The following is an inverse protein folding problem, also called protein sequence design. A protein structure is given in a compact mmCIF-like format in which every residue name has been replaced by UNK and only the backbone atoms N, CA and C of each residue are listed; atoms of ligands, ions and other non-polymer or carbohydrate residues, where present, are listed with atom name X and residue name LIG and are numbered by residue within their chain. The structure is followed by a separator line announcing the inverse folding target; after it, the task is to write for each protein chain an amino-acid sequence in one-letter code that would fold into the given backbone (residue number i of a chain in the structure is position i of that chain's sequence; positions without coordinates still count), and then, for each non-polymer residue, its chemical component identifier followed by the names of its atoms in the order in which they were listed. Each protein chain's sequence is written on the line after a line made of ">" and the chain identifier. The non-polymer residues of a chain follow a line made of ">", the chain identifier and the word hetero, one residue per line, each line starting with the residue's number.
data_IF_722195402315
#
_entry.id   IF_722195402315
#
_cell.length_a   1.000
_cell.length_b   1.000
_cell.length_c   1.000
_cell.angle_alpha   90.00
_cell.angle_beta   90.00
_cell.angle_gamma   90.00
#
_symmetry.space_group_name_H-M   'P 1'
#
loop_
_entity.id
_entity.type
_entity.pdbx_description
1 polymer ?
#
# COMPACT_ATOMS: atom_id res chain seq x y z
N UNK A 1 -24.54 -31.38 5.87
CA UNK A 1 -23.63 -31.91 4.99
C UNK A 1 -22.65 -31.00 5.02
N UNK A 2 -21.36 -31.21 5.83
CA UNK A 2 -20.31 -30.63 5.87
C UNK A 2 -19.29 -30.59 4.47
N UNK A 3 -19.07 -29.55 3.80
CA UNK A 3 -17.78 -29.28 2.97
C UNK A 3 -17.32 -28.64 3.47
N UNK A 4 -16.07 -29.23 3.84
CA UNK A 4 -14.51 -28.73 4.28
C UNK A 4 -14.15 -28.12 2.97
N UNK A 5 -14.28 -26.81 2.89
CA UNK A 5 -13.11 -26.32 1.74
C UNK A 5 -11.68 -26.34 2.26
N UNK A 6 -11.20 -27.83 2.03
CA UNK A 6 -9.35 -27.82 2.15
C UNK A 6 -9.19 -26.69 0.95
N UNK A 7 -8.76 -25.59 1.32
CA UNK A 7 -7.65 -25.04 0.70
C UNK A 7 -6.25 -26.21 0.02
N UNK A 8 -6.30 -26.75 -0.80
CA UNK A 8 -5.31 -27.27 -1.60
C UNK A 8 -3.84 -26.17 -1.89
N UNK A 9 -3.14 -25.40 -0.80
CA UNK A 9 -2.28 -24.70 -1.27
C UNK A 9 -1.08 -25.68 -1.32
N UNK A 10 -0.67 -25.69 -2.73
CA UNK A 10 1.06 -26.91 -2.82
C UNK A 10 1.80 -25.36 -2.77
N UNK A 11 3.20 -25.67 -1.97
CA UNK A 11 4.10 -24.35 -1.45
C UNK A 11 5.00 -24.34 -2.78
N UNK A 12 5.48 -24.00 -3.86
CA UNK A 12 6.68 -23.82 -4.73
C UNK A 12 7.69 -23.39 -4.08
N UNK A 13 8.56 -24.74 -3.57
CA UNK A 13 9.31 -25.24 -2.67
C UNK A 13 10.53 -23.95 -2.83
N UNK A 14 10.93 -22.82 -3.27
CA UNK A 14 11.45 -22.12 -4.19
C UNK A 14 11.90 -20.33 -3.77
N UNK A 15 10.66 -20.54 -3.04
CA UNK A 15 10.62 -18.48 -3.19
C UNK A 15 11.75 -18.60 -1.95
N UNK A 16 12.23 -17.27 -2.28
CA UNK A 16 13.20 -16.94 -1.19
C UNK A 16 13.02 -16.10 0.08
N UNK A 17 12.56 -17.24 1.26
CA UNK A 17 11.79 -17.41 2.25
C UNK A 17 12.58 -16.30 2.96
N UNK A 18 11.42 -14.80 3.67
CA UNK A 18 11.69 -13.75 4.33
C UNK A 18 12.34 -12.82 3.97
N UNK A 19 12.89 -12.82 2.66
CA UNK A 19 13.05 -11.31 1.96
C UNK A 19 12.33 -10.54 2.22
N UNK A 20 12.65 -9.05 2.83
CA UNK A 20 12.03 -8.20 3.33
C UNK A 20 12.40 -6.95 1.89
N UNK A 21 11.94 -6.03 1.75
CA UNK A 21 12.09 -4.75 0.79
C UNK A 21 12.21 -3.93 0.76
N UNK A 22 13.25 -2.83 0.42
CA UNK A 22 12.55 -1.16 1.17
C UNK A 22 11.42 -0.84 0.45
N UNK A 23 10.76 -1.00 -0.36
CA UNK A 23 9.57 -0.72 -1.17
C UNK A 23 8.71 -2.32 -1.64
N UNK A 24 7.63 -1.81 -2.24
CA UNK A 24 6.77 -2.51 -2.70
C UNK A 24 5.92 -1.64 -3.79
N UNK A 25 5.64 -1.97 -5.05
CA UNK A 25 4.83 -0.80 -5.88
C UNK A 25 3.77 -1.72 -6.79
N UNK A 26 3.23 -1.50 -6.88
CA UNK A 26 2.43 -2.03 -8.35
C UNK A 26 2.35 -1.34 -9.85
N UNK A 27 2.99 -2.02 -10.53
CA UNK A 27 2.85 -1.60 -11.91
C UNK A 27 1.57 -1.45 -12.88
N UNK A 28 0.59 -1.85 -12.18
CA UNK A 28 -0.92 -1.71 -12.52
C UNK A 28 -1.23 -2.92 -13.00
N UNK A 29 -2.13 -2.80 -14.72
CA UNK A 29 -2.70 -3.76 -15.06
C UNK A 29 -4.01 -3.71 -14.44
N UNK A 30 -4.40 -3.77 -13.30
CA UNK A 30 -5.68 -3.33 -12.89
C UNK A 30 -5.39 -2.98 -11.13
N UNK A 31 -6.59 -2.34 -10.72
CA UNK A 31 -6.49 -1.27 -9.65
C UNK A 31 -6.58 -2.39 -8.40
N UNK A 32 -6.88 -3.82 -8.70
CA UNK A 32 -6.85 -4.74 -7.14
C UNK A 32 -5.89 -4.63 -6.18
N UNK A 33 -4.35 -4.59 -7.72
CA UNK A 33 -3.87 -5.03 -7.11
C UNK A 33 -2.94 -4.18 -5.98
N UNK A 34 -2.83 -2.96 -6.42
CA UNK A 34 -2.54 -2.04 -5.19
C UNK A 34 -3.58 -2.00 -4.10
N UNK A 35 -4.92 -2.31 -4.48
CA UNK A 35 -5.46 -2.57 -2.96
C UNK A 35 -5.43 -3.85 -2.38
N UNK A 36 -5.15 -4.31 -2.69
CA UNK A 36 -4.40 -6.27 -2.12
C UNK A 36 -3.51 -5.79 -1.26
N UNK A 37 -2.43 -5.19 -2.61
CA UNK A 37 -1.20 -4.61 -1.61
C UNK A 37 -1.19 -3.58 0.14
N UNK A 38 -2.11 -3.27 -0.60
CA UNK A 38 -2.20 -2.45 0.81
C UNK A 38 -2.63 -2.63 2.37
N UNK A 39 -3.84 -3.38 2.22
CA UNK A 39 -4.23 -4.64 2.97
C UNK A 39 -3.90 -5.81 3.42
N UNK A 40 -2.39 -5.81 2.69
CA UNK A 40 -1.55 -6.59 3.20
C UNK A 40 0.26 -6.60 3.45
N UNK A 41 0.03 -4.64 3.85
CA UNK A 41 1.36 -4.06 4.21
C UNK A 41 2.27 -3.46 3.64
N UNK A 42 2.15 -4.11 1.89
CA UNK A 42 3.53 -4.15 0.96
C UNK A 42 3.57 -2.61 0.59
N UNK A 43 2.39 -2.46 0.50
CA UNK A 43 2.29 -0.25 -0.06
C UNK A 43 2.35 0.75 0.43
N UNK A 44 3.80 1.28 1.10
CA UNK A 44 4.62 2.28 1.17
C UNK A 44 3.66 3.58 0.83
N UNK A 45 3.28 4.04 -0.74
CA UNK A 45 3.02 4.95 -1.65
C UNK A 45 2.36 4.21 -2.70
N UNK A 46 1.29 4.87 -3.24
CA UNK A 46 0.89 5.20 -3.83
C UNK A 46 1.95 5.22 -5.86
N UNK A 47 1.96 3.95 -6.40
CA UNK A 47 2.34 4.36 -7.68
C UNK A 47 1.69 4.92 -8.82
N UNK A 48 2.51 4.91 -9.82
CA UNK A 48 2.08 5.65 -10.84
C UNK A 48 0.77 4.56 -12.06
N UNK A 49 0.59 3.08 -11.72
CA UNK A 49 -0.02 2.72 -12.64
C UNK A 49 -1.49 1.92 -11.48
N UNK A 50 -1.36 2.23 -10.36
CA UNK A 50 -2.09 1.81 -9.07
C UNK A 50 -3.70 2.30 -9.40
N UNK A 51 -4.20 3.00 -10.47
CA UNK A 51 -5.36 3.33 -10.61
C UNK A 51 -5.83 3.49 -12.34
N UNK A 52 -4.38 2.63 -12.98
CA UNK A 52 -4.64 2.94 -14.30
C UNK A 52 -5.11 0.92 -15.00
N UNK A 53 -5.47 1.01 -15.97
CA UNK A 53 -5.48 -0.52 -16.30
C UNK A 53 -5.64 0.08 -17.82
N UNK A 54 -4.47 -0.81 -18.06
CA UNK A 54 -3.39 -1.27 -19.20
C UNK A 54 -2.57 -2.75 -19.49
N UNK A 55 -1.94 -2.34 -20.25
CA UNK A 55 -1.18 -3.77 -20.69
C UNK A 55 0.60 -4.16 -20.15
N UNK A 56 1.24 -4.78 -19.43
CA UNK A 56 2.31 -5.27 -19.51
C UNK A 56 3.18 -4.44 -20.69
N UNK A 57 2.98 -4.69 -21.96
CA UNK A 57 3.48 -4.16 -22.83
C UNK A 57 3.57 -2.47 -22.85
N UNK A 58 2.26 -1.89 -22.32
CA UNK A 58 2.38 -0.47 -22.40
C UNK A 58 2.79 -0.29 -20.76
N UNK A 59 2.62 -0.81 -20.16
CA UNK A 59 4.03 -0.64 -18.20
C UNK A 59 5.44 -0.45 -18.86
N UNK A 60 5.64 -1.10 -20.28
CA UNK A 60 7.03 -1.55 -20.35
C UNK A 60 7.20 -0.03 -21.16
N UNK A 61 6.41 -0.12 -21.75
CA UNK A 61 6.91 1.37 -23.04
C UNK A 61 6.92 2.76 -21.73
N UNK A 62 5.71 3.05 -21.16
CA UNK A 62 5.71 4.48 -20.34
C UNK A 62 7.06 3.94 -19.45
N UNK A 63 7.76 2.95 -19.06
CA UNK A 63 8.62 2.87 -17.64
C UNK A 63 10.28 3.57 -18.70
N UNK A 64 10.26 2.59 -20.17
CA UNK A 64 11.62 2.96 -21.17
C UNK A 64 11.14 4.20 -21.36
N UNK A 65 10.17 4.71 -22.11
CA UNK A 65 10.15 6.40 -21.96
C UNK A 65 9.98 7.36 -21.00
N UNK A 66 10.25 7.12 -20.07
CA UNK A 66 9.88 8.13 -18.61
C UNK A 66 8.76 8.54 -18.74
N UNK A 67 7.32 7.88 -19.14
CA UNK A 67 6.24 8.03 -19.21
C UNK A 67 5.68 9.79 -20.06
N UNK A 68 6.59 9.55 -21.18
CA UNK A 68 6.54 10.47 -22.39
C UNK A 68 5.09 10.31 -22.73
N UNK A 69 4.32 11.16 -23.46
CA UNK A 69 2.73 11.42 -23.68
C UNK A 69 2.23 10.52 -23.12
N UNK A 70 2.18 10.45 -21.55
CA UNK A 70 1.25 9.87 -20.64
C UNK A 70 0.05 10.72 -20.49
N UNK A 71 -0.89 10.40 -20.55
CA UNK A 71 -2.55 10.99 -20.67
C UNK A 71 -1.99 12.32 -21.43
N UNK A 72 -1.91 12.58 -22.25
CA UNK A 72 -2.15 13.65 -23.14
C UNK A 72 -3.18 14.22 -23.38
N UNK A 73 -3.63 15.78 -23.18
CA UNK A 73 -5.39 16.05 -23.27
C UNK A 73 -5.92 15.61 -24.47
N UNK A 74 -5.18 16.00 -25.52
CA UNK A 74 -5.93 15.62 -26.74
C UNK A 74 -6.03 13.86 -27.08
N UNK A 75 -5.63 13.70 -26.42
CA UNK A 75 -5.91 12.10 -26.81
C UNK A 75 -6.93 11.36 -25.59
N UNK A 76 -7.21 12.34 -24.75
CA UNK A 76 -8.30 11.58 -23.53
C UNK A 76 -9.62 11.45 -23.89
N UNK A 77 -10.06 10.59 -23.97
CA UNK A 77 -11.68 10.42 -24.09
C UNK A 77 -12.45 9.91 -23.20
N UNK A 78 -13.69 10.56 -22.67
CA UNK A 78 -15.05 9.72 -21.99
C UNK A 78 -15.16 8.37 -22.65
N UNK A 79 -15.07 7.57 -22.12
CA UNK A 79 -15.42 6.23 -22.34
C UNK A 79 -16.85 5.39 -21.73
N UNK A 80 -16.80 6.56 -20.61
CA UNK A 80 -17.90 5.68 -19.82
C UNK A 80 -18.09 6.72 -18.30
N UNK A 81 -19.24 6.23 -17.33
CA UNK A 81 -19.00 6.71 -15.76
C UNK A 81 -18.70 5.43 -14.44
N UNK A 82 -18.73 5.52 -13.64
CA UNK A 82 -18.55 4.75 -12.89
C UNK A 82 -18.39 5.25 -11.26
N UNK A 83 -19.13 4.98 -10.44
CA UNK A 83 -19.28 5.94 -9.15
C UNK A 83 -18.53 7.11 -8.85
N UNK A 84 -19.27 8.14 -9.74
CA UNK A 84 -19.35 9.62 -9.78
C UNK A 84 -17.79 9.89 -10.51
N UNK A 85 -17.19 9.10 -11.17
CA UNK A 85 -16.44 9.14 -11.61
C UNK A 85 -16.36 9.12 -13.48
N UNK A 86 -15.38 9.71 -14.02
CA UNK A 86 -15.59 9.09 -15.52
C UNK A 86 -14.26 8.21 -15.94
N UNK A 87 -14.53 7.60 -16.76
CA UNK A 87 -13.62 6.64 -16.98
C UNK A 87 -13.00 7.02 -18.41
N UNK A 88 -11.46 7.11 -18.25
CA UNK A 88 -11.23 8.16 -19.31
C UNK A 88 -9.99 7.42 -20.28
N UNK A 89 -10.18 7.58 -21.20
CA UNK A 89 -9.03 6.22 -22.40
C UNK A 89 -7.93 7.69 -22.49
N UNK A 90 -6.54 7.26 -22.39
CA UNK A 90 -5.81 7.48 -22.74
C UNK A 90 -5.72 6.87 -24.78
N UNK A 91 -6.25 7.37 -25.89
CA UNK A 91 -6.12 6.79 -26.80
C UNK A 91 -4.47 6.58 -27.72
N UNK A 92 -3.50 7.05 -27.01
CA UNK A 92 -2.45 6.77 -27.84
C UNK A 92 -1.49 5.42 -27.07
N UNK A 93 -2.01 5.75 -25.86
CA UNK A 93 -1.52 4.62 -25.03
C UNK A 93 -2.34 3.51 -24.57
N UNK A 94 -3.48 3.59 -25.08
CA UNK A 94 -4.46 2.69 -24.66
C UNK A 94 -4.69 2.51 -23.22
N UNK A 95 -4.50 3.07 -22.10
CA UNK A 95 -4.57 2.91 -20.61
C UNK A 95 -6.24 3.59 -20.28
N UNK A 96 -6.61 2.98 -19.44
CA UNK A 96 -7.79 3.13 -18.76
C UNK A 96 -7.35 4.10 -17.13
N UNK A 97 -8.43 5.22 -17.33
CA UNK A 97 -8.21 5.65 -16.11
C UNK A 97 -10.15 5.49 -15.03
N UNK A 98 -9.76 4.78 -14.24
CA UNK A 98 -11.15 4.40 -13.64
C UNK A 98 -11.61 5.59 -12.54
N UNK A 99 -10.35 5.86 -11.58
CA UNK A 99 -11.09 6.66 -10.37
C UNK A 99 -10.54 8.03 -10.52
N UNK A 100 -9.67 8.56 -11.27
CA UNK A 100 -8.66 10.08 -11.08
C UNK A 100 -10.18 11.21 -11.90
N UNK A 101 -10.63 11.18 -12.69
CA UNK A 101 -11.60 12.09 -13.15
C UNK A 101 -12.88 12.40 -12.65
N UNK A 102 -13.08 13.11 -11.78
CA UNK A 102 -14.82 13.30 -11.24
C UNK A 102 -15.47 13.62 -12.21
N UNK A 103 -16.69 13.35 -12.62
CA UNK A 103 -17.73 13.89 -13.12
C UNK A 103 -18.51 14.88 -12.71
N UNK A 104 -17.36 15.79 -13.71
CA UNK A 104 -18.37 17.15 -13.67
C UNK A 104 -19.00 17.74 -14.92
N UNK A 105 -19.92 17.58 -15.38
CA UNK A 105 -20.58 18.30 -16.79
C UNK A 105 -20.56 17.16 -17.74
N UNK A 106 -20.32 17.26 -18.97
CA UNK A 106 -19.87 16.56 -20.16
C UNK A 106 -18.54 16.52 -20.59
N UNK A 107 -17.62 16.96 -20.16
CA UNK A 107 -16.14 16.93 -20.35
C UNK A 107 -14.65 17.09 -19.41
N UNK A 108 -14.27 16.52 -19.82
CA UNK A 108 -12.69 17.23 -18.94
C UNK A 108 -12.59 18.11 -18.93
N UNK A 109 -12.69 18.79 -17.75
CA UNK A 109 -11.96 20.33 -17.79
C UNK A 109 -10.56 20.47 -17.63
N UNK A 110 -10.27 21.62 -18.23
CA UNK A 110 -8.45 21.87 -18.28
C UNK A 110 -8.02 22.14 -16.21
N UNK A 111 -8.86 22.41 -15.53
CA UNK A 111 -8.68 22.07 -14.34
C UNK A 111 -8.45 20.60 -13.59
N UNK A 112 -9.63 20.23 -13.74
CA UNK A 112 -9.88 18.89 -13.36
C UNK A 112 -8.31 17.89 -13.90
N UNK A 113 -7.85 18.05 -15.28
CA UNK A 113 -6.83 17.34 -15.98
C UNK A 113 -5.55 17.94 -15.51
N UNK A 114 -5.28 19.14 -15.08
CA UNK A 114 -3.85 19.37 -14.32
C UNK A 114 -3.66 19.05 -13.22
N UNK A 115 -5.01 18.98 -12.15
CA UNK A 115 -5.24 18.32 -11.08
C UNK A 115 -4.74 17.03 -10.82
N UNK A 116 -5.48 16.31 -12.30
CA UNK A 116 -5.12 14.75 -11.77
C UNK A 116 -3.37 14.23 -13.01
N UNK A 117 -2.70 15.31 -13.88
CA UNK A 117 -1.15 15.23 -13.89
C UNK A 117 -0.56 15.66 -12.78
N UNK A 118 -1.09 17.04 -12.09
CA UNK A 118 0.16 17.51 -11.49
C UNK A 118 0.27 15.83 -9.89
N UNK A 119 -0.63 15.58 -10.00
CA UNK A 119 -0.47 13.79 -9.32
C UNK A 119 -0.16 12.80 -9.53
N UNK A 120 -0.25 12.47 -11.18
CA UNK A 120 0.63 11.88 -11.31
C UNK A 120 2.26 11.94 -11.93
N UNK A 121 2.64 13.23 -12.45
CA UNK A 121 3.94 13.61 -11.97
C UNK A 121 4.60 13.37 -10.56
N UNK A 122 3.72 13.92 -9.71
CA UNK A 122 4.15 13.55 -8.32
C UNK A 122 4.55 12.03 -8.26
N UNK A 123 3.77 11.35 -8.77
CA UNK A 123 3.80 9.66 -8.28
C UNK A 123 4.76 9.11 -8.97
N UNK A 124 5.13 9.63 -10.42
CA UNK A 124 5.90 8.96 -11.35
C UNK A 124 7.89 9.21 -10.87
N UNK A 125 7.77 10.60 -10.54
CA UNK A 125 8.89 11.44 -9.76
C UNK A 125 9.30 10.46 -8.78
N UNK A 126 8.18 10.27 -7.59
CA UNK A 126 8.67 9.54 -6.49
C UNK A 126 8.75 7.87 -6.71
N UNK A 127 8.34 7.04 -7.98
CA UNK A 127 8.51 5.81 -8.39
C UNK A 127 9.93 5.83 -9.00
N UNK A 128 10.67 6.69 -9.63
CA UNK A 128 11.77 7.27 -10.00
C UNK A 128 12.83 7.47 -9.06
N UNK A 129 12.58 8.12 -8.03
CA UNK A 129 13.39 8.16 -6.88
C UNK A 129 13.31 6.89 -5.72
N UNK A 130 12.42 6.04 -5.72
CA UNK A 130 12.59 4.95 -5.08
C UNK A 130 13.04 3.78 -5.81
N UNK A 131 12.84 4.03 -6.90
CA UNK A 131 13.99 3.01 -8.01
C UNK A 131 15.21 3.47 -7.79
N UNK A 132 15.66 4.56 -7.65
CA UNK A 132 17.18 5.35 -8.01
C UNK A 132 17.69 5.21 -6.23
N UNK A 133 17.21 5.09 -5.51
CA UNK A 133 17.96 5.29 -3.82
C UNK A 133 17.47 4.15 -2.93
N UNK A 134 16.97 2.93 -3.74
CA UNK A 134 16.42 1.68 -2.72
C UNK A 134 17.59 0.77 -3.25
N UNK A 135 18.36 -0.17 -2.37
CA UNK A 135 19.24 -1.52 -2.49
C UNK A 135 18.18 -2.99 -2.92
N UNK A 136 16.65 -2.42 -2.60
CA UNK A 136 15.90 -3.67 -3.25
C UNK A 136 14.00 -3.19 -3.46
N UNK A 137 13.62 -4.00 -4.16
CA UNK A 137 12.18 -3.97 -4.63
C UNK A 137 11.40 -4.76 -4.91
N UNK A 138 10.13 -4.72 -4.65
CA UNK A 138 8.82 -5.47 -5.30
C UNK A 138 8.09 -5.39 -6.21
N UNK A 139 8.12 -5.38 -7.24
CA UNK A 139 7.26 -5.41 -8.34
C UNK A 139 6.11 -6.27 -8.40
N UNK A 140 5.15 -5.62 -8.76
CA UNK A 140 3.80 -6.33 -8.77
C UNK A 140 3.02 -5.92 -9.77
N UNK A 141 2.73 -6.94 -10.41
CA UNK A 141 2.14 -7.12 -11.76
C UNK A 141 0.63 -7.61 -12.20
N UNK A 142 -0.10 -7.39 -12.54
CA UNK A 142 -1.30 -8.60 -13.24
C UNK A 142 -1.02 -8.48 -14.70
N UNK A 143 -1.21 -10.12 -15.25
CA UNK A 143 -0.93 -10.51 -16.40
C UNK A 143 -2.84 -10.97 -16.83
N UNK A 144 -3.51 -10.51 -18.38
CA UNK A 144 -4.21 -10.94 -18.40
C UNK A 144 -4.65 -12.29 -18.71
N UNK A 145 -3.03 -13.01 -19.52
CA UNK A 145 -2.96 -13.59 -20.29
C UNK A 145 -1.38 -14.60 -19.77
N UNK A 146 -1.15 -15.81 -19.72
CA UNK A 146 0.65 -16.23 -19.89
C UNK A 146 1.19 -15.93 -21.40
N UNK A 147 0.42 -15.01 -22.34
CA UNK A 147 1.34 -14.36 -23.78
C UNK A 147 1.59 -13.32 -23.06
N UNK A 148 1.08 -12.77 -22.30
CA UNK A 148 2.11 -11.68 -21.66
C UNK A 148 2.92 -11.50 -20.73
N UNK A 149 3.43 -12.31 -20.23
CA UNK A 149 5.16 -12.77 -19.59
C UNK A 149 6.16 -12.68 -20.34
N UNK A 150 5.46 -12.45 -21.66
CA UNK A 150 6.87 -11.77 -22.27
C UNK A 150 7.11 -10.16 -22.53
N UNK A 151 6.40 -10.10 -21.86
CA UNK A 151 6.44 -8.42 -21.70
C UNK A 151 7.08 -7.70 -20.22
N UNK A 152 6.48 -8.68 -19.26
CA UNK A 152 7.19 -8.75 -18.10
C UNK A 152 8.68 -9.16 -17.97
N UNK A 153 9.48 -10.11 -18.61
CA UNK A 153 10.62 -10.42 -19.25
C UNK A 153 11.23 -8.63 -19.61
N UNK A 154 10.61 -8.07 -20.58
CA UNK A 154 11.19 -6.79 -21.34
C UNK A 154 10.99 -5.65 -20.23
N UNK A 155 10.11 -5.52 -18.92
CA UNK A 155 9.75 -4.86 -18.31
C UNK A 155 11.28 -5.26 -16.77
N UNK A 156 11.43 -6.60 -16.69
CA UNK A 156 12.35 -6.52 -16.01
C UNK A 156 13.99 -6.01 -17.04
N UNK A 157 14.06 -6.07 -17.91
CA UNK A 157 14.80 -5.83 -18.97
C UNK A 157 15.38 -3.89 -18.44
N UNK A 158 14.11 -3.66 -19.11
CA UNK A 158 13.94 -2.11 -18.55
C UNK A 158 14.27 -1.57 -17.14
N UNK A 159 13.89 -2.20 -16.36
CA UNK A 159 13.81 -1.96 -14.50
C UNK A 159 15.62 -2.28 -14.59
N UNK A 160 16.27 -3.51 -14.96
CA UNK A 160 17.25 -3.60 -14.71
C UNK A 160 18.41 -2.78 -15.22
N UNK A 161 17.98 -2.14 -16.83
CA UNK A 161 18.88 -0.73 -17.10
C UNK A 161 18.74 -0.17 -16.65
N UNK A 162 17.55 0.71 -16.64
CA UNK A 162 17.34 2.03 -15.91
C UNK A 162 17.68 2.04 -14.52
N UNK A 163 18.21 0.67 -13.49
CA UNK A 163 18.54 1.04 -12.17
C UNK A 163 19.62 -0.38 -11.83
N UNK A 164 20.10 -0.17 -12.20
CA UNK A 164 20.99 -0.97 -12.43
C UNK A 164 21.90 -1.45 -11.17
N UNK A 165 22.02 -0.98 -9.91
CA UNK A 165 22.02 -1.17 -8.75
C UNK A 165 20.74 -1.69 -7.71
N UNK A 166 19.69 -1.79 -8.21
CA UNK A 166 18.42 -2.34 -7.82
C UNK A 166 18.72 -3.65 -7.79
N UNK A 167 18.52 -4.57 -7.06
CA UNK A 167 17.59 -6.02 -6.39
C UNK A 167 16.78 -5.99 -6.53
N UNK A 168 15.93 -6.43 -7.54
CA UNK A 168 13.92 -6.45 -7.50
C UNK A 168 13.84 -8.04 -7.51
N UNK A 169 12.50 -8.61 -7.33
CA UNK A 169 11.59 -8.95 -7.60
C UNK A 169 10.43 -8.97 -8.33
N UNK A 170 10.10 -9.63 -9.50
CA UNK A 170 8.90 -9.65 -10.26
C UNK A 170 7.32 -10.48 -9.34
N UNK A 171 6.66 -9.96 -8.94
CA UNK A 171 5.41 -10.96 -8.54
C UNK A 171 4.59 -10.48 -9.60
N UNK A 172 4.03 -11.51 -10.83
CA UNK A 172 3.16 -11.30 -11.41
C UNK A 172 2.36 -12.32 -11.00
N UNK A 173 0.80 -11.61 -11.17
CA UNK A 173 -0.23 -12.12 -10.56
C UNK A 173 -1.77 -12.39 -11.91
N UNK A 174 -1.94 -13.42 -11.69
CA UNK A 174 -2.94 -13.95 -12.52
C UNK A 174 -4.13 -14.51 -11.67
N UNK A 175 -5.32 -13.83 -12.18
CA UNK A 175 -6.72 -13.86 -11.40
C UNK A 175 -7.26 -14.98 -12.06
N UNK A 176 -7.82 -15.87 -10.81
CA UNK A 176 -8.22 -17.22 -11.25
C UNK A 176 -9.92 -17.35 -10.83
N UNK A 177 -10.80 -17.48 -11.02
CA UNK A 177 -12.41 -17.67 -10.57
C UNK A 177 -12.02 -19.01 -10.14
N UNK A 178 -11.15 -19.90 -10.04
CA UNK A 178 -10.87 -21.04 -9.07
C UNK A 178 -10.42 -20.70 -7.54
N UNK A 179 -10.79 -21.20 -6.88
CA UNK A 179 -10.46 -20.69 -5.26
C UNK A 179 -9.42 -21.26 -5.60
N UNK A 180 -8.18 -20.83 -5.67
CA UNK A 180 -6.22 -21.31 -5.47
C UNK A 180 -5.80 -19.80 -4.83
N UNK A 181 -4.52 -20.63 -4.62
CA UNK A 181 -3.71 -19.88 -3.86
C UNK A 181 -1.74 -20.13 -4.40
N UNK A 182 -1.41 -20.27 -5.25
CA UNK A 182 -0.52 -20.91 -6.15
C UNK A 182 0.42 -19.99 -6.33
N UNK A 183 1.89 -20.25 -5.88
CA UNK A 183 2.91 -19.19 -6.42
C UNK A 183 4.14 -20.36 -6.76
N UNK A 184 4.33 -19.98 -7.86
CA UNK A 184 5.90 -20.63 -8.26
C UNK A 184 6.77 -19.65 -8.67
N UNK A 185 8.22 -19.70 -8.45
CA UNK A 185 9.43 -19.28 -8.83
C UNK A 185 8.71 -19.65 -10.47
N UNK A 186 9.18 -18.78 -11.54
CA UNK A 186 9.48 -18.85 -13.30
C UNK A 186 10.57 -18.91 -14.21
N UNK A 187 11.06 -17.86 -13.25
CA UNK A 187 12.64 -17.49 -13.34
C UNK A 187 13.40 -16.63 -12.54
N UNK A 188 15.05 -16.40 -12.11
CA UNK A 188 15.19 -15.82 -11.30
C UNK A 188 14.85 -14.08 -11.36
N UNK A 189 14.55 -13.84 -10.09
CA UNK A 189 13.40 -12.79 -9.79
C UNK A 189 12.21 -12.37 -10.50
N UNK A 190 11.65 -13.67 -11.09
CA UNK A 190 10.47 -13.39 -11.05
C UNK A 190 9.42 -14.72 -10.67
N UNK A 191 8.03 -14.46 -10.20
CA UNK A 191 6.87 -15.42 -9.69
C UNK A 191 6.28 -15.34 -10.07
N UNK A 192 5.28 -16.25 -9.88
CA UNK A 192 3.69 -16.27 -11.12
C UNK A 192 3.07 -16.72 -9.85
N UNK A 193 1.81 -15.86 -9.58
CA UNK A 193 0.93 -16.08 -8.51
C UNK A 193 -0.48 -16.55 -9.20
N UNK A 194 -1.11 -17.20 -9.02
CA UNK A 194 -2.72 -17.75 -9.36
C UNK A 194 -2.89 -17.54 -7.91
N UNK A 195 -3.63 -16.75 -8.13
CA UNK A 195 -4.70 -16.13 -7.09
C UNK A 195 -6.25 -16.21 -7.31
N UNK A 196 -7.48 -16.86 -6.09
CA UNK A 196 -8.98 -16.32 -6.58
C UNK A 196 -9.12 -14.77 -6.56
N UNK A 197 -9.96 -14.06 -7.48
CA UNK A 197 -10.39 -13.14 -7.62
C UNK A 197 -11.97 -13.03 -7.99
N UNK A 198 -12.68 -12.54 -7.12
CA UNK A 198 -14.28 -12.07 -7.53
C UNK A 198 -14.60 -10.88 -7.53
N UNK A 199 -14.58 -10.53 -8.82
CA UNK A 199 -14.94 -9.11 -9.01
C UNK A 199 -16.22 -8.29 -8.43
N UNK A 200 -17.17 -9.33 -8.11
CA UNK A 200 -18.56 -9.14 -7.24
C UNK A 200 -18.37 -9.34 -5.75
N UNK A 201 -17.27 -9.65 -5.33
CA UNK A 201 -17.24 -9.85 -3.92
C UNK A 201 -15.72 -10.06 -3.13
N UNK A 202 -15.23 -8.39 -3.89
CA UNK A 202 -13.41 -8.44 -3.78
C UNK A 202 -13.01 -9.21 -1.93
N UNK A 203 -13.98 -8.79 -0.67
CA UNK A 203 -13.85 -9.57 0.29
C UNK A 203 -13.70 -10.99 0.00
N UNK A 204 -14.53 -12.00 -0.11
CA UNK A 204 -14.05 -13.24 -0.85
C UNK A 204 -12.87 -13.63 -0.57
N UNK A 205 -11.97 -12.63 -1.72
CA UNK A 205 -10.76 -13.02 -2.10
C UNK A 205 -9.53 -12.91 -1.10
N UNK A 206 -9.96 -12.11 -0.30
CA UNK A 206 -8.95 -11.27 0.56
C UNK A 206 -8.18 -12.58 1.38
N UNK A 207 -8.62 -13.83 1.77
CA UNK A 207 -7.62 -14.97 2.84
C UNK A 207 -6.62 -15.14 1.27
N UNK A 208 -6.99 -15.40 0.15
CA UNK A 208 -6.30 -16.26 -0.95
C UNK A 208 -5.19 -15.23 -1.44
N UNK A 209 -5.43 -13.88 -1.55
CA UNK A 209 -4.70 -12.66 -1.77
C UNK A 209 -3.54 -12.82 -0.67
N UNK A 210 -4.10 -13.04 0.46
CA UNK A 210 -3.27 -12.87 2.15
C UNK A 210 -2.21 -14.09 1.65
N UNK A 211 -3.08 -15.32 1.49
CA UNK A 211 -1.97 -16.34 1.01
C UNK A 211 -0.71 -16.21 0.63
N UNK A 212 -0.84 -15.23 -0.62
CA UNK A 212 0.11 -15.03 -1.48
C UNK A 212 1.18 -14.13 -0.94
N UNK A 213 0.34 -12.82 -0.81
CA UNK A 213 1.69 -11.45 -0.20
C UNK A 213 2.21 -11.45 0.89
N UNK A 214 1.45 -12.50 1.89
CA UNK A 214 2.34 -12.77 3.36
C UNK A 214 3.87 -13.24 3.57
N UNK A 215 4.22 -13.77 1.91
CA UNK A 215 5.75 -13.98 1.60
C UNK A 215 6.78 -13.40 0.91
N UNK A 216 5.73 -12.14 1.02
CA UNK A 216 6.43 -10.57 0.78
C UNK A 216 6.22 -9.96 2.00
N UNK A 217 7.90 -9.21 2.80
CA UNK A 217 7.22 -7.93 3.27
C UNK A 217 8.27 -6.70 3.22
N UNK A 218 7.85 -5.52 4.04
CA UNK A 218 8.96 -4.66 4.07
C UNK A 218 9.59 -3.96 4.83
N UNK A 219 10.91 -3.84 4.82
CA UNK A 219 11.84 -3.56 5.69
C UNK A 219 11.74 -2.52 6.10
N UNK A 220 11.00 -1.86 6.90
CA UNK A 220 9.91 -1.19 7.44
C UNK A 220 11.22 -0.07 8.43
N UNK A 221 11.89 0.49 8.23
CA UNK A 221 12.91 1.54 8.90
C UNK A 221 13.49 2.86 9.38
N UNK A 222 14.34 3.20 9.58
CA UNK A 222 14.67 4.70 9.38
C UNK A 222 15.12 4.70 8.04
N UNK A 223 15.74 4.07 6.97
CA UNK A 223 15.78 3.88 5.54
C UNK A 223 14.39 4.44 5.09
N UNK A 224 13.27 3.54 5.27
CA UNK A 224 11.86 4.03 4.56
C UNK A 224 11.50 5.25 4.85
N UNK A 225 11.62 5.58 5.97
CA UNK A 225 11.21 7.35 6.45
C UNK A 225 12.25 8.25 5.58
N UNK A 226 13.62 7.90 5.34
CA UNK A 226 14.39 9.01 4.77
C UNK A 226 14.27 8.78 3.29
N UNK A 227 13.88 7.63 2.45
CA UNK A 227 13.21 7.45 1.46
C UNK A 227 12.17 8.40 1.31
N UNK A 228 11.28 7.94 2.10
CA UNK A 228 9.75 8.69 2.24
C UNK A 228 10.13 10.05 1.99
N UNK A 229 10.77 10.77 2.29
CA UNK A 229 11.24 12.14 2.55
C UNK A 229 10.25 12.97 3.63
N UNK A 230 10.50 11.82 4.48
CA UNK A 230 9.16 12.71 5.64
C UNK A 230 10.27 13.87 6.15
N UNK A 231 9.43 14.69 6.13
CA UNK A 231 9.12 16.35 6.80
C UNK A 231 9.01 15.72 8.28
N UNK A 232 9.90 16.62 8.95
CA UNK A 232 9.64 16.91 10.81
C UNK A 232 8.47 17.41 10.98
N UNK A 233 7.85 16.28 12.42
CA UNK A 233 6.85 16.63 12.50
C UNK A 233 6.31 18.20 13.25
N UNK A 234 4.89 18.58 12.89
CA UNK A 234 5.00 20.49 13.31
C UNK A 234 4.06 19.93 14.69
N UNK A 235 4.33 20.83 15.52
CA UNK A 235 3.72 21.13 16.70
C UNK A 235 4.03 19.29 17.71
N UNK A 236 5.15 18.62 17.29
CA UNK A 236 5.54 17.33 17.63
C UNK A 236 4.44 16.73 17.54
N UNK A 237 3.24 16.59 16.86
CA UNK A 237 1.96 15.94 17.14
C UNK A 237 1.22 15.26 15.04
N UNK A 238 0.86 14.36 15.57
CA UNK A 238 0.55 13.56 14.34
C UNK A 238 -1.29 13.55 14.54
N UNK A 239 -1.91 14.03 13.90
CA UNK A 239 -2.85 13.65 13.70
C UNK A 239 -4.04 13.38 12.77
N UNK A 240 -4.93 11.91 12.79
CA UNK A 240 -4.88 11.13 12.20
C UNK A 240 -6.48 11.04 12.17
N UNK A 241 -7.09 12.02 12.40
CA UNK A 241 -8.70 12.55 11.74
C UNK A 241 -8.27 13.47 10.42
N UNK A 242 -9.56 12.80 9.61
CA UNK A 242 -9.94 13.57 8.37
C UNK A 242 -10.44 14.81 8.45
N UNK A 243 -9.35 15.78 8.05
CA UNK A 243 -9.48 16.96 7.49
C UNK A 243 -9.84 17.35 6.15
N UNK A 244 -11.18 18.32 6.34
CA UNK A 244 -12.42 18.30 4.88
C UNK A 244 -11.73 18.21 3.92
N UNK A 245 -10.84 17.58 2.96
CA UNK A 245 -9.86 17.45 2.01
C UNK A 245 -8.36 17.82 1.58
N UNK A 246 -7.95 17.85 2.36
CA UNK A 246 -6.35 17.79 2.80
C UNK A 246 -5.70 16.35 2.58
N UNK A 247 -4.82 16.02 1.93
CA UNK A 247 -4.26 14.98 1.86
C UNK A 247 -3.19 14.64 3.21
N UNK A 248 -3.69 13.33 3.58
CA UNK A 248 -2.53 12.96 4.55
C UNK A 248 -1.17 13.71 4.87
N UNK A 249 -1.69 14.61 5.93
CA UNK A 249 -0.64 15.45 6.56
C UNK A 249 0.41 15.91 5.99
N UNK A 250 0.45 16.36 4.84
CA UNK A 250 2.04 16.73 4.11
C UNK A 250 3.05 15.94 4.04
N UNK A 251 3.09 14.78 3.98
CA UNK A 251 3.87 13.75 3.63
C UNK A 251 4.69 13.96 5.19
N UNK A 252 3.87 14.26 6.03
CA UNK A 252 5.10 14.11 8.18
C UNK A 252 5.09 12.74 8.78
N UNK A 253 4.43 11.49 7.97
CA UNK A 253 4.53 10.10 8.18
C UNK A 253 4.39 9.29 7.09
N UNK A 254 5.26 8.47 7.03
CA UNK A 254 5.10 7.15 6.41
C UNK A 254 4.13 5.67 7.10
N UNK A 255 3.32 4.82 6.90
CA UNK A 255 3.00 3.76 7.60
C UNK A 255 2.50 2.92 6.90
N UNK A 256 2.20 1.45 7.24
CA UNK A 256 1.76 0.39 6.97
C UNK A 256 0.69 -0.46 8.08
N UNK A 257 -0.84 -1.00 7.45
CA UNK A 257 -1.27 -0.96 8.70
C UNK A 257 -2.20 -0.28 9.49
N UNK A 258 -2.61 1.09 8.42
CA UNK A 258 -3.34 1.99 8.65
C UNK A 258 -4.54 1.91 7.26
N UNK A 259 -5.85 2.63 8.22
CA UNK A 259 -6.60 2.47 6.99
C UNK A 259 -6.70 4.03 6.32
N UNK A 260 -7.27 4.49 5.41
CA UNK A 260 -7.93 5.77 5.10
C UNK A 260 -8.28 7.05 6.04
N UNK A 261 -8.07 8.06 5.83
CA UNK A 261 -8.23 9.18 6.81
C UNK A 261 -10.52 8.71 7.34
N UNK A 262 -10.70 8.73 8.27
CA UNK A 262 -11.61 8.89 9.02
C UNK A 262 -11.96 9.67 10.18
N UNK A 263 -13.25 10.70 9.93
CA UNK A 263 -14.11 11.46 11.03
C UNK A 263 -13.52 11.47 12.45
N UNK A 264 -13.23 10.78 12.63
CA UNK A 264 -12.81 10.04 14.44
C UNK A 264 -11.37 9.13 14.16
N UNK A 265 -10.87 9.57 13.16
CA UNK A 265 -9.34 8.92 13.35
C UNK A 265 -8.93 7.59 11.79
N UNK A 266 -7.83 7.02 12.33
CA UNK A 266 -7.99 5.98 11.24
C UNK A 266 -7.65 4.85 12.07
N UNK A 267 -8.10 3.34 11.58
CA UNK A 267 -7.97 2.27 12.03
C UNK A 267 -7.04 1.19 11.73
N UNK A 268 -6.77 0.63 12.73
CA UNK A 268 -5.52 -0.23 12.18
C UNK A 268 -5.72 -1.20 11.76
N UNK A 269 -5.50 -1.52 10.65
CA UNK A 269 -5.35 -2.88 9.62
C UNK A 269 -5.04 -4.29 9.87
N UNK A 270 -5.42 -5.42 10.19
CA UNK A 270 -4.50 -6.39 10.57
C UNK A 270 -4.20 -6.19 12.38
N UNK A 271 -2.54 -7.01 12.48
CA UNK A 271 -2.47 -6.96 13.87
C UNK A 271 -0.92 -6.26 13.89
N UNK A 272 -0.67 -5.59 12.90
CA UNK A 272 0.38 -4.69 13.23
C UNK A 272 0.20 -3.66 12.70
N UNK A 273 0.19 -2.40 13.46
CA UNK A 273 0.18 -0.81 12.67
C UNK A 273 1.79 -0.55 12.94
N UNK A 274 2.33 0.12 11.50
CA UNK A 274 4.21 0.40 11.87
C UNK A 274 4.13 2.24 11.42
N UNK A 275 4.45 2.97 11.85
CA UNK A 275 4.30 4.41 11.42
C UNK A 275 5.80 5.04 11.90
N UNK A 276 6.18 5.92 10.90
CA UNK A 276 7.47 6.24 10.46
C UNK A 276 7.93 7.95 10.59
N UNK A 277 8.23 8.02 11.21
CA UNK A 277 8.42 10.00 11.41
C UNK A 277 9.41 10.43 11.52
N UNK A 278 9.90 11.90 11.25
CA UNK A 278 10.82 12.62 11.52
C UNK A 278 10.60 13.52 13.06
N UNK A 279 11.09 13.47 14.07
CA UNK A 279 11.10 14.76 14.89
C UNK A 279 12.21 15.84 14.77
N UNK A 280 11.62 16.73 15.43
CA UNK A 280 13.41 17.50 14.98
C UNK A 280 13.80 17.76 16.88
N UNK A 281 13.48 16.89 17.76
CA UNK A 281 14.28 17.30 19.18
C UNK A 281 13.65 15.92 19.38
N UNK A 282 15.11 15.61 20.03
CA UNK A 282 14.80 13.93 20.41
C UNK A 282 13.44 14.19 21.78
N UNK A 283 12.05 13.21 21.55
CA UNK A 283 11.32 13.90 22.78
C UNK A 283 11.48 12.59 24.40
N UNK A 284 11.11 12.42 25.04
CA UNK A 284 11.21 12.51 26.34
C UNK A 284 10.11 11.20 26.65
N UNK A 285 9.01 11.79 25.71
CA UNK A 285 7.50 11.12 26.31
C UNK A 285 6.56 10.98 25.04
N UNK A 286 5.84 9.86 25.12
CA UNK A 286 5.13 10.11 23.67
C UNK A 286 3.47 9.08 24.30
N UNK A 287 2.64 10.23 23.71
CA UNK A 287 1.29 9.76 24.08
C UNK A 287 0.11 9.57 23.11
N UNK A 288 0.29 8.29 23.11
CA UNK A 288 -0.98 7.78 22.45
C UNK A 288 -2.47 8.18 22.20
N UNK A 289 -3.60 8.80 21.53
CA UNK A 289 -5.03 8.92 21.98
C UNK A 289 -5.45 8.15 20.74
N UNK A 290 -6.30 7.36 21.54
CA UNK A 290 -6.66 6.15 20.75
C UNK A 290 -8.70 5.09 21.41
N UNK A 291 -9.39 4.77 21.17
CA UNK A 291 -10.02 3.68 21.20
C UNK A 291 -9.67 2.38 20.70
N UNK A 292 -10.53 1.43 21.30
CA UNK A 292 -9.73 -0.23 20.93
C UNK A 292 -11.19 -0.70 20.05
N UNK A 293 -11.00 -1.69 19.15
CA UNK A 293 -12.29 -2.33 18.62
C UNK A 293 -12.42 -3.84 19.54
N UNK A 294 -12.60 -4.43 20.38
CA UNK A 294 -12.69 -5.70 21.14
C UNK A 294 -11.12 -6.17 20.87
N UNK A 295 -10.23 -5.47 21.33
CA UNK A 295 -9.34 -6.07 21.25
C UNK A 295 -8.71 -5.40 22.81
N UNK A 296 -7.94 -6.43 23.61
CA UNK A 296 -8.03 -5.77 24.93
C UNK A 296 -6.30 -5.18 24.84
N UNK A 297 -5.13 -5.93 24.04
CA UNK A 297 -4.26 -4.81 24.32
C UNK A 297 -3.36 -4.74 23.07
N UNK A 298 -2.42 -3.98 23.34
CA UNK A 298 -1.22 -3.64 22.18
C UNK A 298 -0.21 -3.66 22.72
N UNK A 299 1.17 -3.83 22.02
CA UNK A 299 2.38 -3.82 22.33
C UNK A 299 2.45 -2.93 21.35
N UNK A 300 3.85 -1.65 22.33
CA UNK A 300 4.32 -0.27 21.73
C UNK A 300 5.69 -0.68 21.67
N UNK A 301 6.39 -0.29 20.33
CA UNK A 301 7.52 -0.65 20.15
C UNK A 301 8.08 0.94 19.59
N UNK A 302 9.42 1.08 20.39
CA UNK A 302 9.79 2.36 19.47
C UNK A 302 11.04 2.17 18.96
N UNK A 303 11.73 2.30 17.53
CA UNK A 303 12.84 1.98 17.17
C UNK A 303 13.21 0.67 17.49
N UNK A 304 12.80 -0.52 17.44
CA UNK A 304 12.50 -1.85 18.00
C UNK A 304 12.88 -1.87 19.52
N UNK A 305 12.70 -0.75 20.73
CA UNK A 305 12.65 -1.06 22.11
C UNK A 305 10.99 -1.37 22.26
N UNK A 306 10.81 -2.00 23.09
CA UNK A 306 9.46 -2.55 23.82
C UNK A 306 9.53 -1.12 24.62
N UNK A 307 8.23 -0.28 24.84
CA UNK A 307 7.87 1.19 25.53
C UNK A 307 6.77 0.41 26.45
N UNK A 308 6.01 -0.70 26.28
CA UNK A 308 4.73 -0.90 27.12
C UNK A 308 3.70 -1.83 26.14
N UNK A 309 2.41 -1.07 27.18
CA UNK A 309 1.68 -1.16 26.40
C UNK A 309 0.32 -0.42 26.34
N UNK A 310 -0.57 -0.46 25.22
CA UNK A 310 -1.90 0.01 25.52
C UNK A 310 -3.35 -1.28 25.98
N UNK A 311 -3.32 -0.92 27.33
CA UNK A 311 -4.52 -1.94 28.08
C UNK A 311 -5.71 -1.16 27.99
N UNK A 312 -6.71 -1.73 27.31
CA UNK A 312 -7.92 -1.37 27.27
C UNK A 312 -8.98 -1.71 27.93
N UNK A 313 -8.38 -2.75 29.00
CA UNK A 313 -9.45 -3.28 29.59
C UNK A 313 -9.54 -2.43 30.87
N UNK A 314 -8.08 -1.65 31.12
CA UNK A 314 -8.62 -0.84 32.46
C UNK A 314 -9.19 0.66 31.80
N UNK A 315 -9.79 0.65 30.96
CA UNK A 315 -10.85 1.88 30.04
C UNK A 315 -9.71 2.88 30.21
N UNK A 316 -10.14 4.02 29.46
CA UNK A 316 -9.18 5.55 28.89
C UNK A 316 -8.92 5.12 27.45
N UNK A 317 -8.95 6.23 26.96
CA UNK A 317 -8.66 6.59 25.37
C UNK A 317 -7.00 7.59 25.53
N UNK A 318 -5.86 7.39 26.15
CA UNK A 318 -4.86 7.87 26.14
C UNK A 318 -3.90 7.28 26.89
N UNK A 319 -2.97 6.73 26.23
CA UNK A 319 -1.92 5.98 26.68
C UNK A 319 -0.27 6.53 27.40
N UNK A 320 0.33 7.06 27.56
CA UNK A 320 1.81 7.19 28.07
C UNK A 320 2.98 6.48 28.16
N UNK A 321 3.85 6.63 27.24
CA UNK A 321 5.06 5.88 27.25
C UNK A 321 6.22 7.06 27.32
N UNK A 322 7.68 6.25 28.37
CA UNK A 322 8.62 6.87 28.49
C UNK A 322 9.71 6.89 27.18
N UNK A 323 10.32 7.87 26.67
CA UNK A 323 11.01 7.62 25.20
C UNK A 323 12.22 8.04 25.69
N UNK A 324 12.64 8.55 27.02
CA UNK A 324 14.50 8.61 27.46
C UNK A 324 15.14 7.56 26.65
N UNK A 325 15.12 6.59 27.17
CA UNK A 325 16.14 5.72 26.45
C UNK A 325 16.15 5.27 25.19
N UNK A 326 15.27 5.49 24.43
CA UNK A 326 14.74 5.36 22.73
C UNK A 326 16.55 6.00 22.17
N UNK A 327 16.99 5.44 21.16
CA UNK A 327 17.90 5.43 20.51
C UNK A 327 17.38 6.19 19.09
N UNK A 328 18.07 7.34 18.84
CA UNK A 328 17.85 7.77 17.69
C UNK A 328 18.53 8.28 17.16
N UNK A 329 18.57 8.22 15.31
CA UNK A 329 19.15 8.35 14.35
C UNK A 329 18.26 9.34 13.66
N UNK A 330 19.07 10.49 13.21
CA UNK A 330 18.86 11.08 12.31
C UNK A 330 16.95 12.15 12.58
N UNK A 331 16.66 12.18 13.96
CA UNK A 331 15.64 12.43 14.29
C UNK A 331 14.39 11.72 13.81
N UNK A 332 14.63 10.37 13.27
CA UNK A 332 13.51 9.52 13.13
C UNK A 332 13.31 8.33 14.11
N UNK A 333 11.76 8.42 14.55
CA UNK A 333 11.14 7.34 14.84
C UNK A 333 10.06 6.64 13.77
N UNK A 334 10.83 5.13 14.47
CA UNK A 334 9.64 4.03 13.95
C UNK A 334 8.87 3.49 15.24
N UNK A 335 8.01 3.26 15.15
CA UNK A 335 6.27 3.42 16.05
C UNK A 335 6.23 1.70 15.30
N UNK A 336 6.23 0.96 15.91
CA UNK A 336 5.71 -0.22 15.44
C UNK A 336 4.15 -0.99 17.24
N UNK A 337 2.99 -1.03 16.44
CA UNK A 337 1.85 -1.32 17.60
C UNK A 337 1.79 -2.77 16.97
N UNK A 338 1.67 -3.51 18.01
CA UNK A 338 1.18 -4.86 17.70
C UNK A 338 -0.03 -5.21 18.31
N UNK A 339 -1.00 -5.23 17.63
CA UNK A 339 -2.72 -5.85 18.32
C UNK A 339 -2.93 -7.26 18.91
N UNK A 340 -3.52 -7.59 19.70
CA UNK A 340 -3.15 -9.26 20.59
C UNK A 340 -4.03 -9.80 19.10
N UNK A 341 -5.56 -9.29 18.97
CA UNK A 341 -6.38 -9.87 18.94
C UNK A 341 -7.44 -8.59 17.61
N UNK A 342 -6.96 -8.59 16.84
CA UNK A 342 -7.83 -7.44 15.57
C UNK A 342 -8.81 -8.88 14.91
N UNK A 343 -10.10 -7.65 15.05
CA UNK A 343 -11.26 -8.68 14.46
C UNK A 343 -12.02 -8.02 13.11
N UNK A 344 -12.67 -8.28 12.09
CA UNK A 344 -13.68 -8.19 11.44
C UNK A 344 -14.79 -8.19 12.15
N UNK A 345 -15.83 -6.86 11.79
CA UNK A 345 -16.98 -6.64 12.14
C UNK A 345 -18.06 -7.80 11.80
N UNK A 346 -17.66 -7.61 10.34
CA UNK A 346 -18.13 -8.56 8.97
C UNK A 346 -18.51 -10.01 9.70
N UNK A 347 -17.11 -10.62 10.05
CA UNK A 347 -16.77 -12.05 10.57
C UNK A 347 -17.49 -12.02 11.51
N UNK A 348 -18.07 -11.43 12.89
CA UNK A 348 -19.11 -11.58 13.71
C UNK A 348 -19.77 -10.68 13.91
N UNK A 349 -20.50 -10.76 12.64
CA UNK A 349 -22.22 -9.94 12.43
C UNK A 349 -22.39 -8.35 12.85
N UNK A 350 -21.19 -7.99 13.02
CA UNK A 350 -21.95 -6.52 13.62
C UNK A 350 -21.92 -5.35 12.71
N UNK A 351 -21.18 -5.52 11.05
CA UNK A 351 -21.55 -4.52 10.64
C UNK A 351 -21.05 -5.20 8.96
N UNK A 352 -21.32 -4.67 7.84
CA UNK A 352 -20.52 -5.12 6.46
C UNK A 352 -19.14 -4.52 6.12
N UNK A 353 -18.01 -4.37 7.61
CA UNK A 353 -16.92 -4.10 7.27
C UNK A 353 -15.93 -4.93 7.27
N UNK A 354 -15.41 -5.47 6.39
CA UNK A 354 -14.67 -6.50 6.31
C UNK A 354 -13.08 -6.51 6.60
N UNK A 355 -12.86 -5.39 7.21
CA UNK A 355 -11.32 -5.32 7.37
C UNK A 355 -11.40 -5.52 8.89
N UNK A 356 -9.53 -6.04 9.17
CA UNK A 356 -9.81 -6.77 10.54
C UNK A 356 -9.12 -5.55 11.48
N UNK A 357 -9.91 -4.93 12.53
CA UNK A 357 -9.95 -3.87 13.23
C UNK A 357 -9.45 -3.78 14.34
N UNK A 358 -8.86 -3.74 15.16
CA UNK A 358 -8.06 -3.29 16.47
C UNK A 358 -8.08 -2.21 17.13
N UNK A 359 -7.55 -1.18 16.95
CA UNK A 359 -7.41 0.71 17.54
C UNK A 359 -8.00 1.52 16.31
N UNK A 360 -8.45 2.41 16.78
CA UNK A 360 -9.00 3.56 15.85
C UNK A 360 -8.09 4.75 16.66
N UNK A 361 -6.92 5.15 15.94
CA UNK A 361 -6.18 6.10 16.37
C UNK A 361 -6.61 7.73 15.94
N UNK A 362 -6.42 8.57 17.17
CA UNK A 362 -7.16 9.79 17.00
C UNK A 362 -6.04 10.81 16.76
N UNK A 363 -4.81 10.29 17.93
CA UNK A 363 -3.58 11.38 17.77
C UNK A 363 -2.59 10.94 18.67
N UNK A 364 -1.20 11.10 18.16
CA UNK A 364 -0.04 10.86 18.43
C UNK A 364 0.49 12.14 19.19
N UNK A 365 0.98 12.12 20.17
CA UNK A 365 2.35 13.51 20.59
C UNK A 365 3.18 12.85 21.25
N UNK A 366 4.13 13.86 21.04
CA UNK A 366 5.48 13.93 21.30
C UNK A 366 5.99 14.80 22.49
N UNK A 367 6.95 14.66 23.17
CA UNK A 367 7.04 16.02 24.61
C UNK A 367 8.18 15.62 25.25
#
# INVERSE_FOLDING_TARGET
>A
MNSSDEIVGSLGQDLRNGRSYDFAVSLGAACIVASKMEQNSLRLFAGPFDWIVGSPERVNYLIKNNFEDFFRYENLEIEGRRDGKFLVRDRLNWLLSVHDFKETGSKISRSEYSKVMEKYNRRINRFYEWCRRSENALFVIFVGSEEDLQDVYRIKETISSGFPQLDFDILVVYLCSEKISEINKIDDNIYLARVYHDESNWPGSDLHWKNILSHFSINFSHKTIYLSEVLPLKNNRLNFKSSHGKHDDNNRFVYLGLSHPEPHGRWSIGNKTRIGLKVNTKPKKMTVKCSSYKNNSSLVYVNGKCVGSMDFTKGGYSHEFDLKDINMENGYLVIDFIHESPISPLSIGESADSRMLAVLFDEIKFS
#
